data_IF_855202222102
#
_entry.id   IF_855202222102
#
_cell.length_a   1.000
_cell.length_b   1.000
_cell.length_c   1.000
_cell.angle_alpha   90.00
_cell.angle_beta   90.00
_cell.angle_gamma   90.00
#
_symmetry.space_group_name_H-M   'P 1'
#
loop_
_entity.id
_entity.type
_entity.pdbx_description
1 polymer ?
#
# COMPACT_ATOMS: atom_id res chain seq x y z
N UNK A 1 -1.20 4.78 -10.87
CA UNK A 1 -0.28 5.65 -10.62
C UNK A 1 -0.36 7.11 -11.73
N UNK A 2 -0.78 6.62 -13.02
CA UNK A 2 -0.62 8.00 -14.22
C UNK A 2 -1.82 9.04 -13.75
N UNK A 3 -2.72 8.68 -12.95
CA UNK A 3 -4.08 8.88 -13.31
C UNK A 3 -3.96 9.44 -11.37
N UNK A 4 -3.40 9.09 -10.57
CA UNK A 4 -3.26 9.25 -9.43
C UNK A 4 -1.93 10.70 -9.34
N UNK A 5 -1.11 10.84 -10.04
CA UNK A 5 0.07 12.10 -10.76
C UNK A 5 -1.01 12.90 -11.38
N UNK A 6 -1.78 12.58 -12.39
CA UNK A 6 -2.83 13.46 -12.80
C UNK A 6 -3.49 14.67 -12.16
N UNK A 7 -3.94 13.44 -10.94
CA UNK A 7 -5.26 14.13 -10.55
C UNK A 7 -4.16 15.44 -9.00
N UNK A 8 -2.84 14.94 -8.82
CA UNK A 8 -2.25 15.73 -7.87
C UNK A 8 -1.50 16.94 -8.59
N UNK A 9 -1.08 16.38 -10.15
CA UNK A 9 -0.33 18.31 -10.44
C UNK A 9 -1.16 18.88 -11.45
N UNK A 10 -2.52 18.27 -10.97
CA UNK A 10 -3.68 18.97 -12.47
C UNK A 10 -3.66 19.00 -13.63
N UNK A 11 -2.52 18.07 -13.95
CA UNK A 11 -1.92 18.01 -15.32
C UNK A 11 -3.04 17.12 -16.08
N UNK A 12 -3.95 17.40 -17.20
CA UNK A 12 -5.04 16.42 -18.20
C UNK A 12 -3.51 15.00 -18.88
N UNK A 13 -4.03 13.96 -18.68
CA UNK A 13 -3.72 12.67 -19.58
C UNK A 13 -4.48 12.29 -20.67
N UNK A 14 -3.76 11.53 -21.57
CA UNK A 14 -4.07 11.03 -22.26
C UNK A 14 -3.13 9.63 -22.53
N UNK A 15 -3.81 8.52 -22.14
CA UNK A 15 -3.39 7.15 -22.32
C UNK A 15 -3.60 6.02 -23.76
N UNK A 16 -3.05 5.66 -24.30
CA UNK A 16 -3.11 5.17 -25.50
C UNK A 16 -2.55 3.94 -25.67
N UNK A 17 -3.23 3.12 -26.36
CA UNK A 17 -2.76 1.57 -26.80
C UNK A 17 -2.58 0.79 -25.48
N UNK A 18 -4.03 0.80 -24.75
CA UNK A 18 -4.15 -0.01 -24.00
C UNK A 18 -4.50 -1.07 -24.12
N UNK A 19 -3.49 -2.13 -23.94
CA UNK A 19 -3.67 -3.65 -24.44
C UNK A 19 -4.58 -4.29 -25.54
N UNK A 20 -3.73 -2.96 -26.59
CA UNK A 20 -3.93 -2.79 -28.05
C UNK A 20 -4.14 -4.40 -28.60
N UNK A 21 -2.91 -5.29 -28.44
CA UNK A 21 -2.71 -6.72 -28.83
C UNK A 21 -3.47 -8.01 -28.36
N UNK A 22 -4.16 -7.41 -26.48
CA UNK A 22 -4.51 -8.95 -26.33
C UNK A 22 -5.83 -9.33 -26.81
N UNK A 23 -6.10 -10.59 -26.17
CA UNK A 23 -7.37 -10.83 -27.04
C UNK A 23 -8.64 -10.69 -26.60
N UNK A 24 -8.40 -9.74 -25.31
CA UNK A 24 -9.42 -8.70 -24.82
C UNK A 24 -8.93 -7.32 -24.39
N UNK A 25 -8.87 -6.34 -25.68
CA UNK A 25 -8.28 -4.91 -25.77
C UNK A 25 -9.03 -3.92 -25.18
N UNK A 26 -8.18 -3.15 -24.12
CA UNK A 26 -9.06 -1.78 -23.65
C UNK A 26 -8.36 -2.16 -22.21
N UNK A 27 -9.61 -1.57 -21.48
CA UNK A 27 -9.79 -1.24 -19.88
C UNK A 27 -10.43 -2.43 -19.47
N UNK A 28 -9.87 -2.51 -18.53
CA UNK A 28 -10.39 -3.95 -17.56
C UNK A 28 -11.41 -3.35 -16.35
N UNK A 29 -12.36 -3.89 -15.72
CA UNK A 29 -13.25 -3.85 -15.11
C UNK A 29 -12.82 -2.96 -14.11
N UNK A 30 -11.84 -3.38 -13.24
CA UNK A 30 -11.59 -2.91 -11.85
C UNK A 30 -10.55 -1.65 -12.69
N UNK A 31 -10.26 -1.40 -13.52
CA UNK A 31 -9.26 -0.03 -13.95
C UNK A 31 -10.85 0.97 -14.18
N UNK A 32 -12.11 1.03 -14.91
CA UNK A 32 -13.23 1.60 -14.97
C UNK A 32 -13.88 1.93 -14.04
N UNK A 33 -13.69 0.80 -12.83
CA UNK A 33 -14.47 1.06 -11.34
C UNK A 33 -13.41 2.37 -10.59
N UNK A 34 -12.12 1.96 -10.78
CA UNK A 34 -11.28 3.39 -9.87
C UNK A 34 -11.60 4.36 -10.46
N UNK A 35 -11.27 4.48 -12.04
CA UNK A 35 -11.91 5.76 -12.79
C UNK A 35 -13.37 6.23 -11.84
N UNK A 36 -14.17 5.47 -11.62
CA UNK A 36 -15.48 5.94 -11.01
C UNK A 36 -15.34 6.39 -9.78
N UNK A 37 -14.15 5.81 -8.99
CA UNK A 37 -13.38 6.06 -7.85
C UNK A 37 -13.32 7.42 -7.20
N UNK A 38 -12.09 7.53 -8.42
CA UNK A 38 -11.81 9.48 -8.79
C UNK A 38 -12.45 10.39 -8.71
N UNK A 39 -13.54 10.11 -9.91
CA UNK A 39 -14.70 10.62 -10.17
C UNK A 39 -15.43 10.94 -8.55
N UNK A 40 -15.60 10.31 -8.28
CA UNK A 40 -16.00 10.83 -6.88
C UNK A 40 -15.87 11.80 -5.67
N UNK A 41 -14.51 11.60 -5.97
CA UNK A 41 -13.44 12.10 -4.42
C UNK A 41 -13.42 13.43 -5.29
N UNK A 42 -12.89 13.53 -6.64
CA UNK A 42 -12.69 14.84 -7.26
C UNK A 42 -13.84 15.83 -8.05
N UNK A 43 -14.29 17.37 -7.85
CA UNK A 43 -15.25 17.57 -8.33
C UNK A 43 -14.99 18.18 -9.99
N UNK A 44 -15.76 17.92 -10.84
CA UNK A 44 -14.96 18.90 -12.07
C UNK A 44 -14.16 17.92 -13.23
N UNK A 45 -14.17 16.61 -12.46
CA UNK A 45 -13.19 15.54 -13.20
C UNK A 45 -13.76 15.24 -14.72
N UNK A 46 -13.48 15.08 -16.01
CA UNK A 46 -13.85 14.69 -17.30
C UNK A 46 -12.90 14.20 -17.82
N UNK A 47 -13.70 12.36 -17.94
CA UNK A 47 -13.04 11.54 -18.58
C UNK A 47 -13.83 11.08 -19.96
N UNK A 48 -13.08 10.88 -21.11
CA UNK A 48 -13.25 10.19 -22.90
C UNK A 48 -12.73 8.72 -22.64
N UNK A 49 -13.54 8.60 -23.04
CA UNK A 49 -12.87 6.39 -23.28
C UNK A 49 -13.25 6.79 -24.85
N UNK A 50 -12.93 6.36 -26.15
CA UNK A 50 -12.63 5.76 -26.83
C UNK A 50 -14.00 4.22 -26.87
N UNK A 51 -14.68 4.16 -28.01
CA UNK A 51 -14.98 2.85 -28.06
C UNK A 51 -14.68 1.96 -27.76
N UNK A 52 -13.36 1.26 -27.95
CA UNK A 52 -12.76 0.26 -27.49
C UNK A 52 -12.57 0.23 -26.46
N UNK A 53 -12.17 1.30 -25.99
CA UNK A 53 -11.63 1.26 -24.42
C UNK A 53 -9.82 1.34 -24.46
N UNK A 54 -9.28 1.66 -25.70
CA UNK A 54 -8.18 1.07 -25.78
C UNK A 54 -6.88 2.73 -25.47
N UNK A 55 -7.95 4.00 -25.80
CA UNK A 55 -7.76 5.38 -25.35
C UNK A 55 -9.06 5.51 -24.16
N UNK A 56 -7.92 6.57 -23.24
CA UNK A 56 -8.48 7.49 -21.96
C UNK A 56 -7.71 8.47 -22.13
N UNK A 57 -8.96 9.57 -22.19
CA UNK A 57 -8.40 11.17 -22.03
C UNK A 57 -8.99 11.21 -20.40
N UNK A 58 -8.24 12.06 -19.92
CA UNK A 58 -8.51 12.25 -17.99
C UNK A 58 -8.18 13.36 -17.42
N UNK A 59 -8.72 14.45 -17.43
CA UNK A 59 -8.60 15.56 -16.94
C UNK A 59 -9.09 15.43 -15.73
N UNK A 60 -8.20 16.37 -14.82
CA UNK A 60 -7.97 15.47 -13.13
C UNK A 60 -9.12 17.42 -13.31
N UNK A 61 -10.07 16.70 -12.00
CA UNK A 61 -10.82 17.44 -10.85
C UNK A 61 -10.39 18.17 -9.69
N UNK A 62 -10.88 18.91 -9.17
CA UNK A 62 -10.57 19.37 -7.68
C UNK A 62 -11.17 18.65 -6.65
N UNK A 63 -9.94 18.21 -5.31
CA UNK A 63 -10.02 17.01 -4.85
C UNK A 63 -10.63 17.50 -3.77
N UNK A 64 -12.14 17.17 -3.79
CA UNK A 64 -13.21 17.32 -2.49
C UNK A 64 -13.01 16.55 -1.05
N UNK A 65 -13.19 15.40 -1.60
CA UNK A 65 -13.33 14.18 -0.50
C UNK A 65 -14.36 14.24 -0.08
N UNK A 66 -14.65 13.86 1.38
CA UNK A 66 -15.75 13.74 2.13
C UNK A 66 -16.24 12.15 2.82
N UNK A 67 -17.47 11.74 2.64
CA UNK A 67 -18.27 10.52 2.96
C UNK A 67 -18.61 9.99 1.45
N UNK A 68 -17.56 9.37 1.28
CA UNK A 68 -18.11 8.36 -0.32
C UNK A 68 -18.13 6.62 0.56
N UNK A 69 -18.76 6.14 -0.10
CA UNK A 69 -19.29 5.06 -0.08
C UNK A 69 -18.98 4.65 -1.53
N UNK A 70 -18.14 3.10 -1.69
CA UNK A 70 -17.73 2.44 -2.81
C UNK A 70 -17.44 1.11 -3.00
N UNK A 71 -18.20 0.36 -3.69
CA UNK A 71 -17.44 -1.06 -4.18
C UNK A 71 -16.71 -1.33 -4.75
N UNK A 72 -15.92 -2.22 -4.84
CA UNK A 72 -14.58 -2.23 -5.55
C UNK A 72 -14.79 -3.68 -6.25
N UNK A 73 -14.37 -3.72 -7.45
CA UNK A 73 -14.58 -4.36 -8.32
C UNK A 73 -13.45 -5.99 -7.85
N UNK A 74 -14.48 -7.15 -7.99
CA UNK A 74 -14.04 -8.35 -7.19
C UNK A 74 -12.64 -8.74 -7.48
N UNK A 75 -12.51 -8.48 -9.16
CA UNK A 75 -11.01 -8.80 -9.55
C UNK A 75 -9.92 -8.14 -8.92
N UNK A 76 -9.90 -7.30 -8.34
CA UNK A 76 -8.71 -6.55 -7.30
C UNK A 76 -9.35 -6.67 -5.94
N UNK A 77 -7.97 -6.54 -5.15
CA UNK A 77 -8.33 -6.38 -3.46
C UNK A 77 -8.66 -4.86 -3.05
N UNK A 78 -9.07 -4.66 -2.34
CA UNK A 78 -9.45 -3.47 -1.78
C UNK A 78 -7.88 -2.41 -1.59
N UNK A 79 -6.98 -3.02 -1.37
CA UNK A 79 -5.88 -2.67 -1.21
C UNK A 79 -5.72 -1.33 -2.65
N UNK A 80 -5.86 -2.15 -3.79
CA UNK A 80 -5.34 -0.98 -5.03
C UNK A 80 -6.34 0.40 -4.87
N UNK A 81 -7.64 -0.20 -4.44
CA UNK A 81 -8.31 1.70 -4.32
C UNK A 81 -7.31 2.22 -3.29
N UNK A 82 -7.19 1.87 -2.09
CA UNK A 82 -7.00 1.74 -0.84
C UNK A 82 -5.60 2.77 -1.16
N UNK A 83 -4.80 2.15 -1.61
CA UNK A 83 -3.40 2.81 -1.89
C UNK A 83 -3.24 4.23 -2.66
N UNK A 84 -4.32 4.49 -3.37
CA UNK A 84 -5.26 5.83 -3.92
C UNK A 84 -5.81 6.64 -3.17
N UNK A 85 -6.22 6.29 -2.67
CA UNK A 85 -6.72 6.84 -1.45
C UNK A 85 -6.34 7.48 -0.32
N UNK A 86 -5.47 6.67 0.00
CA UNK A 86 -4.25 6.96 1.01
C UNK A 86 -3.22 8.11 0.36
N UNK A 87 -2.38 7.82 -1.22
CA UNK A 87 -1.83 9.11 -1.69
C UNK A 87 -3.02 10.29 -1.81
N UNK A 88 -4.46 10.46 -1.67
CA UNK A 88 -4.57 11.82 -2.38
C UNK A 88 -5.49 12.13 -0.83
N UNK A 89 -5.51 11.45 0.09
CA UNK A 89 -6.80 11.50 1.28
C UNK A 89 -6.17 13.26 2.01
N UNK A 90 -4.82 13.06 2.18
CA UNK A 90 -4.63 14.06 2.68
C UNK A 90 -4.65 15.98 2.11
N UNK A 91 -4.75 15.58 0.88
CA UNK A 91 -4.44 17.05 -0.05
C UNK A 91 -6.40 17.37 -0.52
N UNK A 92 -7.10 16.30 -0.19
CA UNK A 92 -8.61 17.07 -0.45
C UNK A 92 -9.08 17.96 0.56
N UNK A 93 -9.97 18.77 0.39
CA UNK A 93 -10.79 20.05 0.70
C UNK A 93 -11.48 19.54 2.35
N UNK A 94 -12.27 18.52 2.21
CA UNK A 94 -12.91 18.00 3.39
C UNK A 94 -12.30 16.36 3.95
N UNK A 95 -12.09 16.17 5.23
CA UNK A 95 -11.52 14.92 5.55
C UNK A 95 -12.43 13.86 4.96
N UNK A 96 -11.42 13.05 4.45
CA UNK A 96 -11.86 11.58 3.57
C UNK A 96 -12.25 10.75 4.57
N UNK A 97 -13.61 9.96 4.34
CA UNK A 97 -14.44 8.99 5.40
C UNK A 97 -15.03 8.30 4.27
N UNK A 98 -13.94 6.97 3.96
CA UNK A 98 -14.46 6.22 2.79
C UNK A 98 -14.97 4.80 3.68
N UNK A 99 -15.80 4.19 2.60
CA UNK A 99 -16.71 2.86 3.08
C UNK A 99 -16.27 1.87 1.62
N UNK A 100 -15.25 1.46 1.70
CA UNK A 100 -15.05 0.45 0.46
C UNK A 100 -15.45 -0.84 1.24
N UNK A 101 -16.44 -0.94 -0.09
CA UNK A 101 -17.07 -2.74 -0.03
C UNK A 101 -16.16 -3.87 -1.11
N UNK A 102 -15.53 -5.03 -0.77
CA UNK A 102 -15.38 -6.12 -1.53
C UNK A 102 -14.33 -7.23 -1.03
N UNK A 103 -13.25 -7.63 -2.14
CA UNK A 103 -12.42 -8.20 -1.23
C UNK A 103 -10.73 -7.68 -0.54
N UNK A 104 -10.84 -8.05 0.66
CA UNK A 104 -10.06 -7.67 1.32
C UNK A 104 -8.27 -8.20 1.24
N UNK A 105 -8.48 -9.44 1.26
CA UNK A 105 -7.15 -9.92 0.57
C UNK A 105 -7.20 -10.80 -0.86
N UNK A 106 -6.39 -11.21 -1.57
CA UNK A 106 -5.88 -11.04 -2.65
C UNK A 106 -4.53 -11.77 -3.16
N UNK A 107 -4.57 -12.73 -3.52
CA UNK A 107 -3.38 -13.54 -3.96
C UNK A 107 -2.67 -12.47 -5.07
N UNK A 108 -1.27 -12.33 -4.46
CA UNK A 108 -0.10 -11.24 -5.20
C UNK A 108 0.08 -9.69 -4.94
N UNK A 109 -1.02 -9.39 -4.09
CA UNK A 109 -1.44 -8.00 -3.53
C UNK A 109 -0.98 -8.12 -2.19
N UNK A 110 -0.96 -6.69 -1.84
CA UNK A 110 -0.86 -6.35 -0.82
C UNK A 110 -1.99 -6.10 0.19
N UNK A 111 -1.81 -7.27 1.49
CA UNK A 111 -3.12 -6.53 2.14
C UNK A 111 -3.91 -5.62 2.77
N UNK A 112 -5.00 -5.37 3.31
CA UNK A 112 -4.96 -4.18 4.08
C UNK A 112 -4.72 -3.98 5.31
N UNK A 113 -4.41 -5.10 5.95
CA UNK A 113 -3.88 -5.33 7.39
C UNK A 113 -2.42 -4.65 7.24
N UNK A 114 -1.28 -5.21 6.29
CA UNK A 114 -0.22 -4.57 5.83
C UNK A 114 -0.11 -3.07 5.16
N UNK A 115 -1.40 -2.38 4.86
CA UNK A 115 -1.70 -0.96 4.32
C UNK A 115 -1.55 -0.32 6.21
N UNK A 116 -2.45 -0.76 6.58
CA UNK A 116 -2.71 -0.29 8.24
C UNK A 116 -1.09 -0.49 9.22
N UNK A 117 -0.31 -1.07 9.17
CA UNK A 117 0.45 -1.08 9.95
C UNK A 117 2.37 -0.73 9.13
N UNK A 118 2.06 -0.92 8.03
CA UNK A 118 3.06 -0.76 6.44
C UNK A 118 3.13 0.53 6.11
N UNK A 119 2.29 1.09 5.25
CA UNK A 119 1.98 2.58 4.88
C UNK A 119 1.40 3.53 6.07
N UNK A 120 0.25 3.38 6.77
CA UNK A 120 0.46 4.17 7.59
C UNK A 120 1.33 5.30 8.36
N UNK A 121 2.30 4.23 9.24
CA UNK A 121 3.14 5.20 9.94
C UNK A 121 4.03 5.66 8.90
N UNK A 122 4.00 5.50 8.16
CA UNK A 122 5.01 6.21 6.99
C UNK A 122 4.36 7.03 6.62
N UNK A 123 2.63 7.54 6.31
CA UNK A 123 2.42 8.81 6.12
C UNK A 123 2.22 9.93 7.35
N UNK A 124 1.93 9.06 8.32
CA UNK A 124 2.46 9.80 10.08
C UNK A 124 3.30 10.29 10.12
N UNK A 125 4.69 9.94 9.45
CA UNK A 125 5.96 10.60 9.25
C UNK A 125 5.56 11.94 8.47
N UNK A 126 5.17 12.17 7.59
CA UNK A 126 5.01 13.16 6.69
C UNK A 126 3.86 14.29 7.51
N UNK A 127 3.22 14.29 8.18
CA UNK A 127 1.86 14.29 8.45
C UNK A 127 2.63 15.03 10.18
N UNK A 128 2.25 16.55 10.12
CA UNK A 128 2.42 17.15 11.55
C UNK A 128 1.82 17.22 12.09
N UNK A 129 0.18 16.84 12.24
CA UNK A 129 -0.40 16.39 13.25
C UNK A 129 -1.42 14.81 12.61
N UNK A 130 -1.45 13.79 13.47
CA UNK A 130 -1.87 12.21 12.95
C UNK A 130 -3.48 12.66 13.47
N UNK A 131 -4.36 12.97 13.78
CA UNK A 131 -5.58 13.14 14.62
C UNK A 131 -6.89 13.01 13.54
N UNK A 132 -7.17 11.67 13.41
CA UNK A 132 -8.27 11.36 12.57
C UNK A 132 -7.83 10.31 11.45
N UNK A 133 -6.45 10.05 11.02
CA UNK A 133 -5.96 9.35 10.31
C UNK A 133 -6.19 7.71 10.84
N UNK A 134 -6.98 6.85 10.33
CA UNK A 134 -7.09 5.46 10.58
C UNK A 134 -7.64 4.71 9.33
N UNK A 135 -7.26 3.15 9.40
CA UNK A 135 -7.80 2.43 8.45
C UNK A 135 -8.27 1.01 9.60
N UNK A 136 -9.34 0.82 8.76
CA UNK A 136 -10.41 -0.06 10.18
C UNK A 136 -10.85 -0.96 9.22
N UNK A 137 -10.30 -2.63 9.37
CA UNK A 137 -10.91 -3.31 8.75
C UNK A 137 -12.77 -4.14 9.59
N UNK A 138 -13.41 -3.80 8.98
CA UNK A 138 -15.17 -4.39 9.82
C UNK A 138 -15.27 -5.68 9.52
N UNK A 139 -15.21 -5.94 8.36
CA UNK A 139 -15.89 -7.22 7.97
C UNK A 139 -14.55 -7.50 6.41
N UNK A 140 -13.82 -9.00 6.81
CA UNK A 140 -13.26 -9.96 6.06
C UNK A 140 -14.00 -10.35 4.64
N UNK A 141 -13.18 -10.48 3.51
CA UNK A 141 -14.15 -10.78 2.60
C UNK A 141 -12.94 -11.55 1.62
N UNK A 142 -12.83 -12.64 1.28
CA UNK A 142 -12.18 -13.56 0.15
C UNK A 142 -12.36 -13.78 -1.31
N UNK A 143 -12.01 -13.47 -2.19
CA UNK A 143 -12.23 -13.95 -3.13
C UNK A 143 -12.52 -15.27 -3.68
N UNK A 144 -13.67 -16.17 -3.98
CA UNK A 144 -14.32 -15.35 -5.24
C UNK A 144 -15.28 -14.10 -4.91
N UNK A 145 -16.26 -14.19 -4.56
CA UNK A 145 -17.60 -13.76 -3.65
C UNK A 145 -17.34 -11.90 -2.78
N UNK A 146 -15.82 -12.15 -2.03
CA UNK A 146 -15.61 -10.99 -1.39
C UNK A 146 -16.53 -10.48 -0.62
N UNK A 147 -17.24 -9.57 -0.32
CA UNK A 147 -17.85 -8.95 0.99
C UNK A 147 -17.30 -8.67 2.22
N UNK A 148 -16.36 -7.58 2.24
CA UNK A 148 -15.42 -7.65 3.34
C UNK A 148 -15.68 -6.04 3.06
N UNK A 149 -16.02 -5.25 4.27
CA UNK A 149 -15.64 -3.99 4.59
C UNK A 149 -14.79 -3.30 4.97
N UNK A 150 -14.23 -2.12 4.80
CA UNK A 150 -12.91 -1.43 5.07
C UNK A 150 -13.51 0.33 5.78
N UNK A 151 -13.06 0.82 6.66
CA UNK A 151 -13.66 2.61 7.01
C UNK A 151 -11.82 2.76 6.95
N UNK A 152 -11.90 3.72 6.11
CA UNK A 152 -10.98 4.73 5.48
C UNK A 152 -11.07 6.05 5.81
N UNK A 153 -10.70 6.35 6.89
CA UNK A 153 -10.52 7.92 7.57
C UNK A 153 -9.03 8.76 7.25
N UNK A 154 -9.40 9.91 6.84
CA UNK A 154 -7.89 10.80 6.37
C UNK A 154 -8.21 12.34 6.40
N UNK A 155 -7.51 12.56 7.34
CA UNK A 155 -7.76 14.47 7.69
C UNK A 155 -7.54 14.81 6.73
N UNK A 156 -7.67 16.00 6.27
CA UNK A 156 -7.43 17.04 4.98
C UNK A 156 -6.26 18.07 5.87
N UNK A 157 -4.94 18.10 5.46
CA UNK A 157 -3.78 18.94 5.72
C UNK A 157 -3.90 19.81 4.26
N UNK A 158 -2.90 21.16 4.91
CA UNK A 158 -2.76 21.90 4.12
C UNK A 158 -1.12 21.51 3.18
N UNK A 159 0.20 21.18 3.36
CA UNK A 159 0.82 20.50 3.07
C UNK A 159 1.37 19.16 3.97
N UNK A 160 2.56 19.12 3.81
CA UNK A 160 3.28 17.97 4.38
C UNK A 160 4.27 18.15 5.02
N UNK A 161 5.18 17.45 5.75
CA UNK A 161 6.36 18.36 6.42
C UNK A 161 7.69 17.16 5.21
N UNK A 162 8.67 17.79 4.57
CA UNK A 162 9.90 16.84 4.59
C UNK A 162 10.60 16.15 5.55
N UNK A 163 11.41 15.30 5.47
CA UNK A 163 11.51 14.55 6.60
C UNK A 163 12.79 14.08 5.88
N UNK A 164 13.83 13.48 7.28
CA UNK A 164 14.82 13.18 7.03
C UNK A 164 15.24 11.46 7.65
N UNK A 165 14.87 10.44 6.98
CA UNK A 165 14.73 9.18 7.60
C UNK A 165 16.19 7.99 7.01
N UNK A 166 16.75 8.55 7.69
CA UNK A 166 18.52 7.79 7.14
C UNK A 166 18.87 6.29 7.88
N UNK A 167 18.37 6.27 8.83
CA UNK A 167 18.34 4.56 9.59
C UNK A 167 17.17 4.01 9.37
N UNK A 168 17.43 2.52 9.59
CA UNK A 168 16.22 1.68 9.77
C UNK A 168 15.78 1.15 11.10
N UNK A 169 17.18 1.67 11.75
CA UNK A 169 17.35 0.69 13.40
C UNK A 169 17.62 -0.79 13.44
N UNK A 170 17.57 -1.08 15.04
CA UNK A 170 17.77 -2.69 14.78
C UNK A 170 16.21 -3.54 14.73
N UNK A 171 15.33 -4.32 14.90
CA UNK A 171 14.13 -5.29 14.77
C UNK A 171 14.04 -5.20 16.20
N UNK A 172 13.27 -4.36 17.11
CA UNK A 172 13.15 -4.93 18.59
C UNK A 172 11.99 -5.82 18.54
N UNK A 173 10.53 -6.11 17.49
CA UNK A 173 9.55 -7.26 17.74
C UNK A 173 8.93 -7.20 16.46
N UNK A 174 8.30 -8.08 16.75
CA UNK A 174 7.23 -8.99 15.53
C UNK A 174 6.15 -9.12 15.66
N UNK A 175 5.45 -8.32 15.44
CA UNK A 175 3.57 -8.30 15.34
C UNK A 175 2.97 -8.93 14.40
N UNK A 176 1.64 -9.68 14.01
CA UNK A 176 0.83 -9.68 13.00
C UNK A 176 -0.69 -10.75 13.26
N UNK A 177 -1.12 -10.15 12.60
CA UNK A 177 -2.93 -10.69 12.00
C UNK A 177 -2.58 -12.08 10.85
N UNK A 178 -3.04 -12.89 11.66
CA UNK A 178 -3.41 -14.66 10.78
C UNK A 178 -5.37 -14.31 10.96
N UNK A 179 -5.80 -14.10 9.79
CA UNK A 179 -6.93 -14.56 9.77
C UNK A 179 -7.47 -15.65 9.05
N UNK A 180 -8.60 -15.82 9.42
CA UNK A 180 -9.45 -17.25 8.99
C UNK A 180 -10.75 -16.85 8.88
N UNK A 181 -11.08 -17.03 8.05
CA UNK A 181 -12.53 -16.78 7.57
C UNK A 181 -13.12 -17.75 6.63
N UNK A 182 -14.62 -18.04 7.37
CA UNK A 182 -15.76 -19.35 7.23
C UNK A 182 -14.75 -20.75 7.38
N UNK A 183 -13.58 -20.72 7.87
CA UNK A 183 -12.89 -21.93 7.97
C UNK A 183 -12.85 -22.47 9.37
N UNK A 184 -12.17 -23.56 9.59
CA UNK A 184 -11.65 -23.55 11.24
C UNK A 184 -10.55 -23.27 11.75
N UNK A 185 -10.85 -22.60 13.12
CA UNK A 185 -9.72 -21.80 13.73
C UNK A 185 -8.55 -22.61 13.85
N UNK A 186 -8.61 -23.82 13.78
CA UNK A 186 -7.64 -24.48 13.70
C UNK A 186 -6.34 -24.59 12.56
N UNK A 187 -7.17 -23.88 11.43
CA UNK A 187 -6.11 -23.43 10.16
C UNK A 187 -5.32 -22.11 11.07
N UNK A 188 -5.54 -21.01 11.89
CA UNK A 188 -4.95 -19.74 12.08
C UNK A 188 -4.11 -20.46 13.08
N UNK A 189 -4.55 -21.36 14.08
CA UNK A 189 -3.32 -21.68 15.08
C UNK A 189 -2.19 -22.39 14.24
N UNK A 190 -2.38 -23.17 13.82
CA UNK A 190 -1.49 -24.30 12.63
C UNK A 190 -0.60 -23.14 12.07
N UNK A 191 -0.68 -21.92 11.71
CA UNK A 191 -0.04 -20.72 10.63
C UNK A 191 0.80 -20.35 11.85
N UNK A 192 -0.02 -19.60 13.03
CA UNK A 192 0.91 -19.00 14.55
C UNK A 192 2.30 -19.73 15.00
N UNK A 193 2.02 -21.38 14.86
CA UNK A 193 2.95 -22.11 15.52
C UNK A 193 3.88 -22.10 14.35
N UNK A 194 3.89 -22.43 13.11
CA UNK A 194 4.97 -22.34 11.91
C UNK A 194 5.56 -20.90 11.88
N UNK A 195 5.14 -19.87 12.01
CA UNK A 195 5.70 -18.74 11.62
C UNK A 195 5.96 -18.27 12.92
N UNK A 196 5.78 -18.52 14.26
CA UNK A 196 7.00 -18.47 15.39
C UNK A 196 7.44 -19.58 15.34
N UNK A 197 7.96 -20.45 14.76
CA UNK A 197 8.87 -21.57 14.99
C UNK A 197 10.42 -21.19 13.93
N UNK A 198 9.97 -20.16 12.81
CA UNK A 198 11.02 -19.87 12.14
C UNK A 198 10.96 -18.23 12.85
N UNK A 199 10.82 -17.33 13.35
CA UNK A 199 10.82 -16.49 13.89
C UNK A 199 11.55 -15.86 15.26
N UNK A 200 11.38 -17.77 16.17
CA UNK A 200 11.50 -17.23 17.61
C UNK A 200 13.29 -17.38 17.38
N UNK A 201 13.90 -17.89 16.42
CA UNK A 201 15.08 -18.83 16.03
C UNK A 201 15.73 -17.22 16.17
N UNK A 202 15.49 -16.20 15.56
CA UNK A 202 16.10 -14.76 15.53
C UNK A 202 15.94 -13.68 16.85
N UNK A 203 14.72 -13.96 17.26
CA UNK A 203 13.69 -13.00 18.63
C UNK A 203 12.62 -12.92 19.33
N UNK A 204 12.64 -13.04 20.85
CA UNK A 204 11.80 -13.66 21.46
C UNK A 204 10.21 -13.15 21.55
N UNK A 205 10.49 -11.85 21.37
CA UNK A 205 9.19 -11.01 21.43
C UNK A 205 8.65 -11.25 19.98
N UNK A 206 7.81 -12.21 19.49
CA UNK A 206 6.94 -12.33 18.58
C UNK A 206 5.24 -12.79 19.08
N UNK A 207 4.42 -11.76 18.54
CA UNK A 207 3.31 -12.03 19.09
C UNK A 207 2.59 -11.82 17.72
N UNK A 208 1.24 -12.60 17.28
CA UNK A 208 0.78 -13.00 16.17
C UNK A 208 -0.67 -13.27 16.75
N UNK A 209 -1.70 -12.06 16.38
CA UNK A 209 -3.16 -11.92 16.53
C UNK A 209 -3.59 -13.01 15.63
N UNK A 210 -5.02 -13.84 16.41
CA UNK A 210 -5.70 -14.37 15.40
C UNK A 210 -6.94 -14.07 15.03
N UNK A 211 -7.13 -13.61 14.28
CA UNK A 211 -8.86 -12.72 13.63
C UNK A 211 -9.81 -13.98 12.90
N UNK A 212 -9.90 -15.02 13.72
CA UNK A 212 -11.23 -15.72 13.11
C UNK A 212 -12.73 -15.16 13.14
N UNK A 213 -13.01 -15.12 11.96
CA UNK A 213 -14.22 -14.79 11.77
C UNK A 213 -15.37 -15.70 11.00
N UNK A 214 -16.38 -15.26 11.81
CA UNK A 214 -17.98 -16.11 11.19
C UNK A 214 -18.65 -15.35 11.52
N UNK A 215 -20.07 -15.51 10.67
CA UNK A 215 -21.27 -15.39 10.35
C UNK A 215 -21.14 -13.83 9.38
N UNK A 216 -22.08 -12.93 9.76
CA UNK A 216 -21.76 -11.40 8.94
C UNK A 216 -20.26 -10.82 8.87
N UNK A 217 -19.27 -11.17 9.75
CA UNK A 217 -18.29 -10.72 9.49
C UNK A 217 -17.41 -11.07 8.87
N UNK A 218 -17.11 -12.46 8.09
CA UNK A 218 -16.41 -13.68 7.16
C UNK A 218 -17.32 -12.88 5.92
N UNK A 219 -17.51 -12.66 5.21
CA UNK A 219 -17.87 -12.53 4.05
C UNK A 219 -18.71 -13.01 3.48
N UNK A 220 -18.17 -13.74 2.65
CA UNK A 220 -19.10 -14.85 1.05
C UNK A 220 -17.98 -15.55 1.02
N UNK A 221 -16.87 -15.64 0.90
CA UNK A 221 -15.93 -17.10 0.75
C UNK A 221 -14.87 -17.56 1.81
N UNK A 222 -15.04 -18.63 1.57
CA UNK A 222 -13.78 -18.96 2.80
C UNK A 222 -12.16 -18.92 2.54
N UNK A 223 -11.04 -18.08 3.22
CA UNK A 223 -9.81 -18.49 3.51
C UNK A 223 -9.46 -17.97 4.38
N UNK A 224 -8.21 -18.30 4.63
CA UNK A 224 -7.02 -17.80 5.71
C UNK A 224 -5.86 -17.12 4.85
N UNK A 225 -4.76 -16.47 6.07
CA UNK A 225 -3.84 -16.06 5.51
C UNK A 225 -3.18 -15.22 6.71
N UNK A 226 -1.52 -14.71 6.48
CA UNK A 226 -1.36 -14.00 7.78
C UNK A 226 -0.47 -12.31 6.73
N UNK A 227 -0.45 -11.67 7.87
CA UNK A 227 -0.04 -10.46 7.33
C UNK A 227 1.13 -10.50 8.82
N UNK A 228 2.31 -10.17 8.58
CA UNK A 228 3.37 -9.52 9.71
C UNK A 228 4.02 -8.80 9.23
N UNK A 229 4.12 -7.89 10.50
CA UNK A 229 5.35 -6.39 10.92
C UNK A 229 6.13 -7.11 11.74
N UNK A 230 7.51 -6.71 10.79
CA UNK A 230 8.90 -6.28 12.21
C UNK A 230 8.61 -4.63 12.43
N UNK A 231 8.87 -4.43 13.81
CA UNK A 231 8.75 -3.08 13.94
C UNK A 231 10.56 -2.60 14.92
N UNK A 232 11.17 -1.53 14.13
CA UNK A 232 12.02 -1.55 14.55
C UNK A 232 12.24 -0.42 15.92
N UNK A 233 13.71 -0.42 16.20
CA UNK A 233 13.69 1.12 17.49
C UNK A 233 13.56 2.18 16.89
N UNK A 234 13.80 2.66 15.66
CA UNK A 234 13.24 3.81 14.98
C UNK A 234 11.93 4.07 14.21
N UNK A 235 11.14 3.32 15.09
CA UNK A 235 9.73 3.28 14.34
C UNK A 235 9.52 3.16 12.94
N UNK A 236 10.65 2.55 11.83
CA UNK A 236 10.07 1.57 10.58
C UNK A 236 9.20 0.04 11.12
N UNK A 237 8.29 0.13 10.00
CA UNK A 237 7.86 -0.77 9.71
C UNK A 237 7.94 -1.60 8.75
N UNK A 238 8.32 -3.44 8.41
CA UNK A 238 8.46 -3.96 7.54
C UNK A 238 7.22 -4.92 7.41
N UNK A 239 6.50 -5.06 6.57
CA UNK A 239 5.33 -6.00 6.93
C UNK A 239 5.79 -6.89 5.09
N UNK A 240 5.27 -8.00 5.38
CA UNK A 240 4.70 -9.08 4.02
C UNK A 240 3.01 -9.61 4.44
N UNK A 241 2.74 -10.47 3.33
CA UNK A 241 1.62 -10.79 3.84
C UNK A 241 1.74 -12.44 2.35
N UNK A 242 1.04 -13.80 3.66
CA UNK A 242 1.11 -14.67 2.63
C UNK A 242 -0.22 -15.11 2.65
N UNK A 243 -0.92 -15.81 1.46
CA UNK A 243 -2.63 -15.82 1.24
C UNK A 243 -2.53 -17.14 1.48
N UNK A 244 -3.82 -17.82 1.53
CA UNK A 244 -4.52 -19.14 0.95
C UNK A 244 -4.79 -19.38 -0.67
N UNK A 245 -4.39 -19.88 -1.63
CA UNK A 245 -4.69 -19.91 -2.87
C UNK A 245 -6.60 -20.17 -3.09
N UNK A 246 -6.92 -19.74 -3.67
CA UNK A 246 -8.72 -20.58 -4.33
C UNK A 246 -8.55 -21.50 -4.34
N UNK A 247 -9.31 -22.45 -3.50
CA UNK A 247 -9.64 -24.02 -4.55
C UNK A 247 -10.25 -23.82 -5.43
N UNK A 248 -9.82 -24.30 -6.52
CA UNK A 248 -10.42 -24.07 -7.86
C UNK A 248 -9.54 -24.28 -8.96
N UNK A 249 -9.61 -24.83 -10.04
CA UNK A 249 -9.37 -25.56 -11.10
C UNK A 249 -8.13 -26.47 -11.50
N UNK A 250 -8.06 -27.06 -10.34
CA UNK A 250 -6.70 -28.13 -10.00
C UNK A 250 -5.62 -27.60 -9.44
N UNK A 251 -5.53 -26.58 -8.89
CA UNK A 251 -4.91 -25.84 -7.83
C UNK A 251 -5.28 -26.42 -6.67
N UNK A 252 -3.77 -27.35 -6.15
CA UNK A 252 -3.81 -27.78 -4.69
C UNK A 252 -4.35 -27.02 -3.99
N UNK A 253 -4.68 -27.43 -2.30
CA UNK A 253 -5.06 -26.63 -1.57
C UNK A 253 -4.38 -26.23 -0.78
N UNK A 254 -3.91 -24.87 -0.17
CA UNK A 254 -2.82 -24.69 0.16
C UNK A 254 -2.77 -25.19 1.93
N UNK A 255 -1.07 -25.47 2.25
CA UNK A 255 -1.23 -26.25 3.74
C UNK A 255 -0.58 -24.82 4.42
N UNK A 256 -1.07 -25.07 5.90
CA UNK A 256 -1.37 -23.53 6.70
C UNK A 256 0.09 -23.68 6.90
N UNK A 257 0.49 -24.06 7.45
CA UNK A 257 2.02 -24.70 7.75
C UNK A 257 2.85 -24.15 6.80
N UNK A 258 2.72 -24.58 5.33
CA UNK A 258 3.77 -23.70 4.42
C UNK A 258 3.65 -22.24 4.27
N UNK A 259 2.37 -21.82 4.27
CA UNK A 259 2.17 -20.22 4.36
C UNK A 259 2.55 -19.48 5.49
N UNK A 260 2.39 -20.34 6.77
CA UNK A 260 2.97 -19.68 7.97
C UNK A 260 4.90 -19.63 7.75
N UNK A 261 5.21 -20.17 7.30
CA UNK A 261 6.88 -20.54 6.61
C UNK A 261 7.25 -19.57 5.94
N UNK A 262 6.51 -19.98 4.97
CA UNK A 262 6.86 -18.88 3.94
C UNK A 262 6.41 -17.62 4.53
N UNK A 263 5.49 -16.79 5.12
CA UNK A 263 5.16 -15.31 5.56
C UNK A 263 6.50 -15.08 6.54
N UNK A 264 7.04 -16.20 7.19
CA UNK A 264 8.34 -15.80 7.73
C UNK A 264 9.23 -15.24 7.05
N UNK A 265 9.82 -16.74 6.00
CA UNK A 265 10.63 -16.14 5.04
C UNK A 265 10.35 -14.94 4.39
N UNK A 266 9.32 -14.71 3.79
CA UNK A 266 9.38 -13.57 3.20
C UNK A 266 9.63 -12.35 4.22
N UNK A 267 9.84 -12.32 5.56
CA UNK A 267 9.83 -10.93 6.56
C UNK A 267 10.71 -11.13 6.74
N UNK A 268 11.36 -11.98 6.92
CA UNK A 268 12.93 -12.24 6.91
C UNK A 268 13.52 -11.68 5.56
N UNK A 269 13.40 -11.50 4.61
CA UNK A 269 13.53 -11.13 2.84
C UNK A 269 13.58 -9.41 3.22
N UNK A 270 12.19 -9.01 3.84
CA UNK A 270 11.93 -8.18 3.93
C UNK A 270 13.12 -6.89 4.38
N UNK A 271 13.53 -7.88 5.71
CA UNK A 271 14.53 -7.44 6.65
C UNK A 271 15.77 -7.40 6.23
N UNK A 272 15.97 -8.32 5.20
CA UNK A 272 17.15 -8.44 4.70
C UNK A 272 17.57 -7.26 3.39
N UNK A 273 16.73 -6.97 2.95
CA UNK A 273 16.51 -5.85 2.26
C UNK A 273 16.76 -4.69 2.68
N UNK A 274 16.10 -4.82 3.78
CA UNK A 274 16.24 -3.31 4.51
C UNK A 274 15.96 -2.10 3.74
N UNK A 275 16.27 -1.42 4.34
CA UNK A 275 15.53 0.23 4.05
C UNK A 275 14.83 0.87 5.65
N UNK A 276 13.73 2.14 5.28
CA UNK A 276 13.20 2.21 6.37
C UNK A 276 11.66 2.43 5.58
N UNK A 277 11.50 1.67 4.83
CA UNK A 277 10.46 1.11 4.14
C UNK A 277 9.99 -0.35 3.84
N UNK A 278 9.29 -0.53 3.63
CA UNK A 278 9.01 -2.24 2.39
C UNK A 278 8.89 -2.10 1.22
N UNK A 279 9.34 -2.75 0.44
CA UNK A 279 9.34 -2.92 -0.79
C UNK A 279 8.23 -2.23 -1.39
N UNK A 280 6.92 -2.60 -0.92
CA UNK A 280 5.83 -2.02 -1.70
C UNK A 280 5.13 -0.85 -1.21
N UNK A 281 5.91 -0.29 -0.45
CA UNK A 281 5.42 1.14 -0.62
C UNK A 281 6.21 2.03 -0.90
N UNK A 282 7.55 2.16 -0.88
CA UNK A 282 8.59 3.03 -1.55
C UNK A 282 8.09 3.90 -2.78
N UNK A 283 6.86 3.47 -3.51
CA UNK A 283 6.64 4.65 -4.48
C UNK A 283 6.01 5.53 -3.84
N UNK A 284 4.76 5.05 -2.53
CA UNK A 284 4.26 6.23 -1.91
C UNK A 284 5.20 6.89 -1.08
N UNK A 285 6.13 6.31 -0.22
CA UNK A 285 7.23 7.05 0.72
C UNK A 285 7.77 8.07 -0.43
N UNK A 286 7.85 8.06 -1.96
CA UNK A 286 8.78 8.83 -2.92
C UNK A 286 7.60 10.01 -3.18
N UNK A 287 6.02 9.02 -3.30
CA UNK A 287 5.31 10.19 -3.74
C UNK A 287 5.27 11.30 -2.67
N UNK A 288 5.26 11.01 -1.55
CA UNK A 288 4.87 11.87 -0.65
C UNK A 288 6.42 12.99 -0.72
N UNK A 289 7.48 12.68 -0.46
CA UNK A 289 8.26 13.11 -0.48
C UNK A 289 8.28 14.14 -1.65
N UNK A 290 8.47 14.34 -2.91
CA UNK A 290 8.07 15.46 -3.84
C UNK A 290 6.99 16.20 -3.59
N UNK A 291 5.98 15.74 -3.19
CA UNK A 291 4.34 16.87 -2.48
C UNK A 291 4.98 17.47 -1.15
N UNK A 292 6.09 17.53 -0.65
CA UNK A 292 6.69 17.84 0.81
C UNK A 292 6.79 19.72 0.40
N UNK A 293 7.01 20.78 1.42
CA UNK A 293 7.62 21.98 1.27
C UNK A 293 8.40 22.11 0.83
N UNK A 294 9.17 23.16 -0.13
CA UNK A 294 10.23 23.42 -0.56
C UNK A 294 11.65 22.78 0.51
N UNK A 295 11.53 22.06 0.82
CA UNK A 295 12.71 21.74 1.19
C UNK A 295 13.65 20.06 0.58
N UNK A 296 14.50 19.87 1.20
CA UNK A 296 15.48 18.82 1.17
C UNK A 296 14.37 17.47 1.96
N UNK A 297 13.94 16.50 0.91
CA UNK A 297 13.54 14.62 1.89
C UNK A 297 15.05 14.14 1.63
N UNK A 298 15.26 13.47 2.75
CA UNK A 298 16.55 12.41 2.70
C UNK A 298 15.56 11.21 3.25
N UNK A 299 15.17 9.96 2.27
CA UNK A 299 14.63 8.52 2.71
C UNK A 299 16.19 7.55 2.26
N UNK A 300 15.94 6.78 3.74
CA UNK A 300 16.82 5.34 3.20
C UNK A 300 15.62 4.25 2.75
N UNK A 301 16.19 3.86 1.07
CA UNK A 301 15.29 2.30 0.74
C UNK A 301 16.25 1.41 0.58
N UNK A 302 15.58 -0.23 0.93
CA UNK A 302 16.27 -0.96 0.31
C UNK A 302 16.10 -0.80 -1.11
N UNK A 303 16.93 -2.07 -2.25
CA UNK A 303 16.25 -2.42 -3.51
C UNK A 303 15.41 -1.57 -4.14
N UNK A 304 15.66 -0.82 -5.00
CA UNK A 304 14.14 -0.19 -5.56
C UNK A 304 13.63 -1.46 -6.66
N UNK A 305 12.42 -1.27 -6.10
CA UNK A 305 11.81 -2.20 -7.00
C UNK A 305 11.63 -1.96 -8.85
N UNK A 306 10.66 -2.69 -9.84
CA UNK A 306 10.91 -2.30 -10.76
C UNK A 306 9.18 -1.63 -11.18
N UNK A 307 8.57 -1.46 -9.88
CA UNK A 307 7.51 -0.71 -10.24
C UNK A 307 7.62 0.83 -9.54
N UNK A 308 8.78 0.91 -8.36
CA UNK A 308 9.41 2.14 -7.63
C UNK A 308 10.20 3.03 -9.06
N UNK A 309 10.93 2.29 -9.58
CA UNK A 309 11.46 2.85 -10.61
C UNK A 309 10.55 3.45 -12.26
N UNK A 310 9.55 2.70 -12.44
CA UNK A 310 8.84 3.10 -13.30
C UNK A 310 8.16 4.32 -12.67
N UNK A 311 7.86 4.45 -11.20
CA UNK A 311 6.94 5.09 -10.44
C UNK A 311 7.77 6.95 -10.30
N UNK A 312 9.22 6.47 -9.97
CA UNK A 312 9.97 7.81 -9.97
C UNK A 312 10.04 8.42 -11.95
N UNK A 313 10.18 7.69 -13.06
CA UNK A 313 10.14 8.16 -14.12
C UNK A 313 8.93 9.09 -14.19
N UNK A 314 7.60 8.41 -14.09
CA UNK A 314 6.09 9.24 -14.05
C UNK A 314 6.07 10.32 -13.10
N UNK A 315 7.37 10.61 -11.58
CA UNK A 315 7.26 11.72 -10.79
C UNK A 315 8.26 12.58 -11.73
N UNK A 316 8.96 12.44 -12.91
CA UNK A 316 9.62 13.16 -13.65
C UNK A 316 9.25 13.89 -14.71
N UNK A 317 7.91 13.25 -15.35
CA UNK A 317 7.09 13.65 -16.26
C UNK A 317 5.92 14.71 -15.79
N UNK A 318 5.62 14.37 -14.55
CA UNK A 318 4.33 15.13 -14.02
C UNK A 318 5.03 16.15 -13.02
N UNK A 319 5.72 16.28 -12.71
CA UNK A 319 6.52 17.27 -11.98
C UNK A 319 7.50 17.85 -12.23
N UNK A 320 8.26 17.08 -13.10
CA UNK A 320 9.86 17.80 -13.17
C UNK A 320 10.77 17.77 -12.12
N UNK A 321 10.51 16.29 -11.05
CA UNK A 321 11.81 16.80 -9.82
C UNK A 321 12.64 14.77 -10.33
N UNK A 322 13.51 15.20 -10.18
CA UNK A 322 14.75 13.87 -10.16
C UNK A 322 15.26 13.46 -9.25
N UNK A 323 15.09 12.62 -8.36
CA UNK A 323 15.59 12.09 -7.39
C UNK A 323 17.40 12.02 -7.82
N UNK A 324 17.78 12.19 -6.86
CA UNK A 324 19.40 11.98 -6.54
C UNK A 324 19.21 10.34 -5.82
N UNK A 325 20.01 9.48 -6.66
CA UNK A 325 20.22 8.47 -6.03
C UNK A 325 21.53 7.87 -5.57
N UNK A 326 21.25 7.92 -4.49
CA UNK A 326 23.23 7.56 -3.65
C UNK A 326 23.09 5.81 -2.89
N UNK A 327 24.06 5.07 -3.56
CA UNK A 327 23.86 3.82 -2.99
C UNK A 327 24.83 3.89 -1.71
N UNK A 328 24.35 3.51 -0.52
CA UNK A 328 25.90 3.03 0.44
C UNK A 328 25.64 2.01 0.47
N UNK A 329 27.23 1.84 -0.03
CA UNK A 329 28.37 0.85 -0.18
C UNK A 329 28.51 0.64 1.46
N UNK A 330 28.97 -0.73 1.65
CA UNK A 330 28.82 -0.98 2.82
C UNK A 330 29.84 -0.43 3.44
N UNK A 331 30.15 0.32 4.92
CA UNK A 331 30.93 1.12 4.92
C UNK A 331 31.76 0.05 5.57
N UNK A 332 33.17 -0.26 5.18
CA UNK A 332 33.94 -1.00 5.97
C UNK A 332 34.21 -0.86 7.70
N UNK A 333 32.98 -0.91 8.08
CA UNK A 333 33.20 -1.06 9.77
C UNK A 333 33.59 -2.18 10.29
N UNK A 334 34.62 -2.13 11.03
CA UNK A 334 34.85 -3.55 11.66
C UNK A 334 34.19 -4.03 12.67
N UNK A 335 32.66 -4.22 12.33
CA UNK A 335 31.03 -4.98 12.52
C UNK A 335 31.26 -5.95 11.84
N UNK A 336 31.08 -7.39 12.69
CA UNK A 336 30.82 -8.54 11.79
C UNK A 336 29.24 -8.95 11.70
N UNK A 337 28.82 -7.57 11.46
CA UNK A 337 27.35 -7.37 11.13
C UNK A 337 26.67 -7.55 10.02
N UNK A 338 25.81 -8.73 9.38
CA UNK A 338 25.60 -8.80 8.01
C UNK A 338 24.44 -7.52 7.64
N UNK A 339 25.02 -6.63 6.90
CA UNK A 339 24.02 -5.61 7.30
C UNK A 339 23.10 -5.74 5.85
N UNK A 340 22.61 -6.74 5.39
CA UNK A 340 21.67 -7.28 4.50
C UNK A 340 22.45 -6.44 2.84
N UNK A 341 21.30 -6.69 2.37
CA UNK A 341 21.15 -5.84 0.71
C UNK A 341 21.42 -4.38 1.00
N UNK A 342 21.94 -4.15 -0.18
CA UNK A 342 22.98 -3.13 -1.13
C UNK A 342 21.64 -1.64 -0.21
N UNK A 343 21.34 -0.65 0.50
CA UNK A 343 20.82 0.34 0.34
C UNK A 343 20.23 1.59 -0.27
N UNK A 344 20.06 2.30 -0.64
CA UNK A 344 19.50 3.27 -1.96
C UNK A 344 19.18 4.62 -1.06
N UNK A 345 20.19 5.47 -0.83
CA UNK A 345 19.47 6.90 -0.54
C UNK A 345 18.75 7.75 -1.21
N UNK A 346 17.55 7.82 -1.35
CA UNK A 346 16.58 9.05 -2.00
C UNK A 346 16.46 10.27 -1.64
N UNK A 347 17.26 10.90 -2.64
CA UNK A 347 17.12 12.77 -2.37
C UNK A 347 16.65 13.65 -3.15
N UNK A 348 15.03 13.99 -2.89
CA UNK A 348 14.58 15.03 -3.89
C UNK A 348 14.66 16.53 -2.96
N UNK A 349 13.95 17.76 -3.92
CA UNK A 349 13.90 18.73 -3.27
C UNK A 349 11.79 18.31 -3.68
N UNK A 350 11.29 18.82 -2.52
CA UNK A 350 9.78 18.86 -2.58
C UNK A 350 9.38 19.78 -3.60
N UNK A 351 8.15 20.18 -4.16
CA UNK A 351 7.93 21.02 -5.00
C UNK A 351 7.22 22.77 -4.36
N UNK A 352 7.29 22.24 -2.74
CA UNK A 352 6.07 23.39 -2.32
C UNK A 352 4.75 22.89 -2.78
N UNK A 353 4.50 21.41 -2.85
CA UNK A 353 2.81 21.26 -2.71
C UNK A 353 2.05 21.86 -1.84
N UNK A 354 1.24 22.83 -1.68
CA UNK A 354 0.11 22.66 -1.14
C UNK A 354 -1.45 22.42 -1.72
N UNK A 355 -2.55 22.08 -0.79
CA UNK A 355 -3.66 22.15 -1.13
C UNK A 355 -4.19 22.78 -1.96
N UNK A 356 -4.67 22.63 -2.62
CA UNK A 356 -5.12 23.53 -3.61
C UNK A 356 -6.81 23.85 -3.56
N UNK A 357 -7.43 23.17 -2.84
CA UNK A 357 -8.86 22.84 -2.09
C UNK A 357 -8.62 23.69 -0.99
N UNK A 358 -7.94 23.95 -0.19
CA UNK A 358 -8.44 24.68 1.07
C UNK A 358 -7.93 25.63 0.72
N UNK A 359 -8.63 26.57 1.35
CA UNK A 359 -8.48 28.02 1.56
C UNK A 359 -7.58 28.83 2.48
N UNK A 360 -6.63 29.34 1.93
CA UNK A 360 -6.25 29.88 3.55
C UNK A 360 -6.73 30.67 3.74
N UNK A 361 -7.14 30.74 5.26
CA UNK A 361 -7.68 31.94 6.21
C UNK A 361 -6.35 32.48 6.62
#
# INVERSE_FOLDING_TARGET
MRLLLSVLSGKPVRINDIRRWDDFPGLREYEVNLIRLLDKITNGTVVELNYTGTSVYFQPGLLHGGQITHECCKLKGISYYLEVLIALGPFCKRPLKCVLTGVTNTHNEISVDSMVTGVLPVLKQFLVVDDGLSLKVVKRGMAPEGGGLVEFSCPARKSLKPIQVLKMGKVKRIRGVVYAVRVSPTFANRIVETAKGVLLNFLPDVFINTDHCKGDRAGKSPGFGVSLTAETTTGVFFTCDAHSVIPGNGVEPSVPEDIGTHAANLLLEEIYRGGCVTSSFQSLAALWMVLTQRDVSKFLTGPLSPYTIKFLQHIQDFFGVTFKLDTQEKEDSDSDLNDGATKVMLTCLGIGYSNLSKRTL
#
